data_IF_079055265194
#
_entry.id   IF_079055265194
#
_cell.length_a   1.000
_cell.length_b   1.000
_cell.length_c   1.000
_cell.angle_alpha   90.00
_cell.angle_beta   90.00
_cell.angle_gamma   90.00
#
_symmetry.space_group_name_H-M   'P 1'
#
loop_
_entity.id
_entity.type
_entity.pdbx_description
1 polymer ?
#
# COMPACT_ATOMS: atom_id res chain seq x y z
N UNK A 1 28.81 -0.05 -0.70
CA UNK A 1 27.99 0.87 1.09
C UNK A 1 28.13 -0.26 2.06
N UNK A 2 28.82 -0.20 3.11
CA UNK A 2 28.46 -1.22 4.25
C UNK A 2 27.61 -0.47 5.84
N UNK A 3 26.66 -1.50 5.30
CA UNK A 3 25.32 -1.56 6.39
C UNK A 3 25.38 -2.73 6.89
N UNK A 4 25.11 -2.53 8.52
CA UNK A 4 24.61 -3.15 9.38
C UNK A 4 23.29 -3.89 9.35
N UNK A 5 22.48 -3.10 8.62
CA UNK A 5 21.00 -3.23 8.79
C UNK A 5 20.85 -3.95 7.51
N UNK A 6 19.74 -5.29 7.57
CA UNK A 6 19.24 -5.08 6.46
C UNK A 6 17.62 -5.30 5.87
N UNK A 7 17.63 -4.80 4.52
CA UNK A 7 16.45 -4.55 3.61
C UNK A 7 15.08 -3.85 3.92
N UNK A 8 15.05 -5.01 5.25
CA UNK A 8 13.85 -5.21 5.90
C UNK A 8 14.14 -3.60 6.98
N UNK A 9 14.91 -3.86 7.59
CA UNK A 9 15.33 -2.82 9.18
C UNK A 9 15.23 -1.12 8.11
N UNK A 10 16.21 -1.22 7.08
CA UNK A 10 15.90 0.00 6.15
C UNK A 10 14.83 0.71 5.73
N UNK A 11 13.60 -0.51 5.21
CA UNK A 11 12.51 0.14 4.89
C UNK A 11 11.50 0.88 6.38
N UNK A 12 11.89 -0.05 7.40
CA UNK A 12 10.77 0.12 8.43
C UNK A 12 11.80 1.80 8.96
N UNK A 13 12.56 2.41 8.33
CA UNK A 13 13.56 3.18 9.02
C UNK A 13 12.84 4.49 8.12
N UNK A 14 12.68 3.98 6.88
CA UNK A 14 12.13 5.02 5.77
C UNK A 14 10.73 4.74 5.84
N UNK A 15 10.34 4.12 6.36
CA UNK A 15 8.86 4.07 6.80
C UNK A 15 8.19 5.43 7.64
N UNK A 16 9.42 5.50 8.55
CA UNK A 16 8.79 6.48 9.79
C UNK A 16 9.19 7.92 8.86
N UNK A 17 9.59 7.86 7.61
CA UNK A 17 9.89 9.16 7.02
C UNK A 17 8.87 9.46 5.69
N UNK A 18 8.56 8.71 5.51
CA UNK A 18 6.98 8.47 4.68
C UNK A 18 5.65 8.53 5.07
N UNK A 19 4.66 9.41 4.90
CA UNK A 19 3.20 9.07 5.52
C UNK A 19 2.51 8.02 4.54
N UNK A 20 3.06 7.66 3.18
CA UNK A 20 2.44 6.94 2.17
C UNK A 20 3.55 5.35 2.53
N UNK A 21 2.33 4.36 2.61
CA UNK A 21 2.69 3.07 2.70
C UNK A 21 4.09 2.78 1.53
N UNK A 22 4.84 2.56 2.02
CA UNK A 22 6.49 2.08 1.37
C UNK A 22 6.47 0.84 0.22
N UNK A 23 6.25 0.70 -0.41
CA UNK A 23 6.44 -1.16 -1.12
C UNK A 23 7.65 -1.83 -0.73
N UNK A 24 7.80 -2.93 -0.64
CA UNK A 24 9.26 -3.45 -0.23
C UNK A 24 9.56 -3.59 -1.41
N UNK A 25 11.39 -3.04 -0.60
CA UNK A 25 12.21 -2.87 -2.10
C UNK A 25 12.75 -4.31 -1.89
N UNK A 26 13.63 -4.70 -3.06
CA UNK A 26 13.89 -5.44 -3.59
C UNK A 26 15.52 -6.36 -2.89
N UNK A 27 16.12 -5.76 -2.62
CA UNK A 27 17.37 -5.82 -1.86
C UNK A 27 17.69 -4.04 -1.34
N UNK A 28 18.78 -4.63 -0.40
CA UNK A 28 19.32 -3.62 0.79
C UNK A 28 19.71 -2.42 -0.52
N UNK A 29 20.47 -2.40 -1.24
CA UNK A 29 21.18 -0.66 -2.11
C UNK A 29 19.64 -0.23 -2.19
N UNK A 30 18.75 -0.44 -2.95
CA UNK A 30 17.29 -0.16 -3.63
C UNK A 30 16.40 0.32 -2.51
N UNK A 31 17.24 0.07 -0.94
CA UNK A 31 16.08 0.08 0.16
C UNK A 31 17.26 1.25 0.89
N UNK A 32 18.42 1.41 0.46
CA UNK A 32 19.15 2.62 0.93
C UNK A 32 19.01 3.95 0.41
N UNK A 33 18.95 3.62 -1.08
CA UNK A 33 18.67 4.85 -2.00
C UNK A 33 17.50 5.73 -1.76
N UNK A 34 16.31 4.66 -1.36
CA UNK A 34 14.96 5.61 -1.23
C UNK A 34 15.22 5.63 0.63
N UNK A 35 15.92 5.69 1.29
CA UNK A 35 15.83 5.73 2.53
C UNK A 35 16.94 7.16 2.61
N UNK A 36 17.53 7.39 1.40
CA UNK A 36 18.53 8.34 0.90
C UNK A 36 17.35 9.76 0.54
N UNK A 37 16.58 9.44 -0.34
CA UNK A 37 15.91 10.54 -1.02
C UNK A 37 14.58 11.13 -0.11
N UNK A 38 14.23 10.20 0.71
CA UNK A 38 13.14 10.51 1.85
C UNK A 38 14.11 11.15 3.19
N UNK A 39 15.28 11.08 3.12
CA UNK A 39 16.21 11.66 4.54
C UNK A 39 16.09 12.78 4.03
N UNK A 40 17.56 12.86 2.74
CA UNK A 40 17.12 14.32 1.86
C UNK A 40 16.02 15.21 2.07
N UNK A 41 14.86 15.21 1.66
CA UNK A 41 13.31 15.88 1.53
C UNK A 41 13.30 16.01 2.90
N UNK A 42 13.91 15.67 4.59
CA UNK A 42 13.51 16.40 5.43
C UNK A 42 14.69 16.86 5.80
N UNK A 43 16.10 16.54 6.04
CA UNK A 43 16.97 17.19 6.57
C UNK A 43 17.89 18.07 5.39
N UNK A 44 17.64 17.82 4.17
CA UNK A 44 18.64 18.24 3.10
C UNK A 44 19.53 17.80 2.48
N UNK A 45 19.77 17.87 1.30
CA UNK A 45 20.32 17.11 0.47
C UNK A 45 22.07 16.58 0.83
N UNK A 46 22.60 18.25 1.16
CA UNK A 46 23.39 18.04 1.71
C UNK A 46 23.95 17.03 3.12
N UNK A 47 22.96 16.95 3.67
CA UNK A 47 23.34 16.50 5.53
C UNK A 47 22.87 15.22 5.40
N UNK A 48 21.90 14.68 4.19
CA UNK A 48 21.34 13.16 4.08
C UNK A 48 22.43 12.42 4.24
N UNK A 49 23.76 12.50 3.18
CA UNK A 49 24.92 11.20 2.95
C UNK A 49 25.40 11.15 4.06
N UNK A 50 25.63 11.99 4.91
CA UNK A 50 26.49 12.05 6.30
C UNK A 50 25.65 11.31 7.25
N UNK A 51 24.49 11.61 7.31
CA UNK A 51 23.33 10.99 8.50
C UNK A 51 23.16 9.97 7.96
N UNK A 52 22.93 9.17 6.43
CA UNK A 52 22.69 8.20 6.36
C UNK A 52 23.63 6.77 6.29
N UNK A 53 24.99 7.33 6.40
CA UNK A 53 26.50 6.29 6.91
C UNK A 53 25.73 6.75 8.56
N UNK A 54 26.01 7.24 9.36
CA UNK A 54 25.99 7.32 10.44
C UNK A 54 24.61 6.23 11.14
N UNK A 55 23.70 6.20 10.06
CA UNK A 55 22.48 5.58 10.46
C UNK A 55 22.30 3.64 10.04
N UNK A 56 23.19 3.68 8.68
CA UNK A 56 23.16 2.64 8.47
C UNK A 56 24.64 1.30 8.93
N UNK A 57 25.34 1.74 9.40
CA UNK A 57 26.55 1.65 10.04
C UNK A 57 26.36 1.34 11.69
N UNK A 58 25.05 1.42 11.89
CA UNK A 58 24.74 1.58 13.53
C UNK A 58 24.33 -0.13 13.94
N UNK A 59 24.64 -0.46 14.92
CA UNK A 59 24.56 -1.76 15.00
C UNK A 59 23.14 -2.64 15.15
N UNK A 60 21.93 -1.37 15.35
CA UNK A 60 21.26 -2.61 15.66
C UNK A 60 19.57 -1.20 14.95
N UNK A 61 18.63 -1.67 14.67
CA UNK A 61 17.50 -1.17 14.31
C UNK A 61 16.91 0.12 15.52
N UNK A 62 17.36 -0.19 16.54
CA UNK A 62 16.57 1.06 17.78
C UNK A 62 17.78 2.02 17.99
N UNK A 63 19.31 1.65 17.68
CA UNK A 63 20.02 2.79 17.37
C UNK A 63 20.18 3.62 16.56
N UNK A 64 19.52 2.73 15.27
CA UNK A 64 19.58 3.46 14.08
C UNK A 64 18.41 4.19 13.98
N UNK A 65 16.99 3.91 14.63
CA UNK A 65 16.17 4.74 14.71
C UNK A 65 15.91 6.12 15.97
N UNK A 66 17.14 5.77 16.34
CA UNK A 66 17.58 6.93 17.67
C UNK A 66 18.31 7.87 16.73
N UNK A 67 19.18 7.09 16.57
CA UNK A 67 19.87 8.21 15.47
C UNK A 67 19.11 8.76 14.59
N UNK A 68 18.54 8.42 13.88
CA UNK A 68 17.11 8.75 12.61
C UNK A 68 16.43 10.34 13.58
N UNK A 69 15.82 9.75 14.51
CA UNK A 69 15.02 10.60 15.43
C UNK A 69 16.04 11.83 15.42
N UNK A 70 16.88 11.91 16.15
CA UNK A 70 18.04 13.24 16.21
C UNK A 70 18.53 13.87 15.48
N UNK A 71 18.82 13.23 14.26
CA UNK A 71 18.91 14.17 13.10
C UNK A 71 18.06 14.77 12.74
N UNK A 72 16.50 14.42 12.71
CA UNK A 72 15.38 14.71 12.21
C UNK A 72 15.60 16.12 13.57
N UNK A 73 15.18 16.03 14.64
CA UNK A 73 14.96 16.38 15.88
C UNK A 73 16.18 18.06 15.63
N UNK A 74 17.39 17.60 15.50
CA UNK A 74 18.58 18.87 15.35
C UNK A 74 17.72 19.59 14.02
N UNK A 75 17.01 19.06 13.26
CA UNK A 75 16.56 19.88 11.71
C UNK A 75 15.39 20.37 11.64
N UNK A 76 14.47 20.43 13.08
CA UNK A 76 13.47 20.36 13.81
C UNK A 76 13.78 21.67 14.57
N UNK A 77 14.60 22.22 15.17
CA UNK A 77 14.82 23.54 16.54
C UNK A 77 13.56 24.69 15.43
N UNK A 78 13.42 24.77 14.46
CA UNK A 78 13.44 25.70 13.65
C UNK A 78 11.39 25.89 13.64
N UNK A 79 10.73 25.25 14.44
CA UNK A 79 9.41 25.25 14.91
C UNK A 79 8.79 25.49 15.89
N UNK A 80 9.95 25.30 16.89
CA UNK A 80 9.46 25.60 18.47
C UNK A 80 9.73 27.13 18.89
N UNK A 81 10.14 27.99 18.73
CA UNK A 81 9.72 29.43 18.35
C UNK A 81 9.44 30.20 17.51
N UNK A 82 8.56 30.74 17.23
CA UNK A 82 7.87 31.65 18.12
C UNK A 82 6.16 31.49 18.43
N UNK A 83 5.70 31.65 19.55
CA UNK A 83 4.45 31.69 18.87
C UNK A 83 4.29 33.08 19.59
N UNK A 84 3.72 33.82 18.44
CA UNK A 84 3.24 34.95 18.33
C UNK A 84 1.92 35.21 17.53
N UNK A 85 0.39 35.20 18.09
CA UNK A 85 -0.25 35.30 17.24
C UNK A 85 -0.55 36.57 16.30
N UNK A 86 -1.21 36.59 14.90
CA UNK A 86 -1.62 37.14 14.50
C UNK A 86 -1.98 36.79 13.14
N UNK A 87 -3.69 36.85 13.62
CA UNK A 87 -5.08 37.02 13.09
C UNK A 87 -4.71 37.65 11.10
N UNK A 88 -5.68 36.67 11.09
CA UNK A 88 -6.22 36.99 9.51
C UNK A 88 -6.33 37.05 8.13
N UNK A 89 -7.27 37.09 7.52
CA UNK A 89 -6.69 36.36 5.65
C UNK A 89 -7.34 37.38 4.60
N UNK A 90 -6.58 36.80 3.33
CA UNK A 90 -6.97 37.09 1.97
C UNK A 90 -7.06 36.44 1.54
N UNK A 91 -7.89 36.13 0.35
CA UNK A 91 -7.95 35.48 -0.87
C UNK A 91 -7.25 36.02 -2.38
N UNK A 92 -7.10 35.01 -2.86
CA UNK A 92 -7.02 34.85 -4.13
C UNK A 92 -6.92 33.48 -4.99
N UNK A 93 -7.01 32.97 -6.12
CA UNK A 93 -8.23 32.93 -7.11
C UNK A 93 -7.77 34.51 -7.59
N UNK A 94 -7.35 33.90 -8.95
CA UNK A 94 -7.48 32.76 -9.72
C UNK A 94 -6.52 33.21 -11.13
N UNK A 95 -6.04 31.91 -11.55
CA UNK A 95 -6.16 32.63 -13.41
C UNK A 95 -5.19 31.09 -14.14
N UNK A 96 -6.27 30.70 -15.28
CA UNK A 96 -6.47 30.30 -16.18
C UNK A 96 -6.89 30.77 -17.58
N UNK A 97 -6.98 30.72 -19.30
CA UNK A 97 -7.17 30.11 -19.69
C UNK A 97 -5.89 29.56 -20.86
N UNK A 98 -5.48 28.57 -21.52
CA UNK A 98 -6.13 27.62 -22.85
C UNK A 98 -5.62 28.73 -24.00
N UNK A 99 -5.17 28.19 -25.43
CA UNK A 99 -5.43 26.94 -26.16
C UNK A 99 -4.23 26.24 -27.21
N UNK A 100 -4.77 25.16 -27.71
CA UNK A 100 -4.26 24.99 -29.04
C UNK A 100 -2.37 24.24 -28.63
N UNK A 101 -2.06 23.48 -29.93
CA UNK A 101 -2.92 22.57 -30.49
C UNK A 101 -2.09 21.09 -30.50
N UNK A 102 -2.60 20.34 -31.20
CA UNK A 102 -2.06 18.45 -31.40
C UNK A 102 -1.75 17.83 -32.86
N UNK A 103 -0.43 17.38 -32.93
CA UNK A 103 -1.10 16.29 -33.44
C UNK A 103 -0.51 14.50 -33.01
N UNK A 104 -0.82 13.93 -33.55
CA UNK A 104 -1.62 12.69 -32.69
C UNK A 104 -0.30 11.19 -33.66
N UNK A 105 -0.36 10.42 -32.88
CA UNK A 105 -0.04 8.86 -33.23
C UNK A 105 1.18 8.74 -33.66
N UNK A 106 1.45 7.42 -33.47
CA UNK A 106 0.69 5.72 -33.34
C UNK A 106 0.71 5.05 -31.91
N UNK A 107 -0.20 4.88 -31.80
CA UNK A 107 -0.11 4.00 -30.16
C UNK A 107 0.17 2.06 -30.98
N UNK A 108 0.35 1.25 -29.89
CA UNK A 108 -0.95 0.20 -30.27
C UNK A 108 -1.78 -0.21 -29.31
N UNK A 109 -2.73 -0.48 -28.60
CA UNK A 109 -3.66 -0.82 -27.72
C UNK A 109 -3.57 -1.89 -26.77
N UNK A 110 -3.89 -1.78 -25.36
CA UNK A 110 -5.76 -1.64 -24.76
C UNK A 110 -5.44 -1.11 -23.62
N UNK A 111 -6.29 -0.64 -22.79
CA UNK A 111 -7.81 -0.27 -22.69
C UNK A 111 -7.92 0.43 -21.42
N UNK A 112 -9.17 1.30 -21.52
CA UNK A 112 -9.53 1.95 -20.47
C UNK A 112 -9.95 1.18 -19.35
N UNK A 113 -9.38 1.21 -18.15
CA UNK A 113 -10.02 0.88 -16.56
C UNK A 113 -11.68 1.01 -16.42
N UNK A 114 -11.79 1.10 -17.10
CA UNK A 114 -13.65 0.46 -17.16
C UNK A 114 -14.37 -1.16 -16.68
N UNK A 115 -13.18 -2.43 -16.75
CA UNK A 115 -14.19 -3.15 -17.15
C UNK A 115 -13.77 -4.14 -15.82
N UNK A 116 -12.49 -3.33 -15.03
CA UNK A 116 -12.41 -4.42 -13.94
C UNK A 116 -13.43 -3.66 -12.50
N UNK A 117 -14.04 -2.57 -12.50
CA UNK A 117 -15.01 -2.16 -11.47
C UNK A 117 -16.48 -2.85 -12.21
N UNK A 118 -16.72 -2.95 -13.73
CA UNK A 118 -18.01 -3.51 -13.96
C UNK A 118 -17.91 -5.33 -13.83
N UNK A 119 -17.01 -5.97 -13.59
CA UNK A 119 -16.54 -7.46 -13.55
C UNK A 119 -16.85 -7.77 -11.63
N UNK A 120 -15.93 -7.08 -11.23
CA UNK A 120 -16.18 -6.90 -9.27
C UNK A 120 -18.26 -6.79 -9.24
N UNK A 121 -18.51 -5.69 -9.79
CA UNK A 121 -19.72 -5.65 -9.92
C UNK A 121 -20.72 -6.58 -10.10
N UNK A 122 -20.87 -7.23 -11.35
CA UNK A 122 -21.03 -8.14 -11.48
C UNK A 122 -20.85 -9.37 -10.79
N UNK A 123 -20.00 -9.78 -10.17
CA UNK A 123 -19.44 -10.70 -9.50
C UNK A 123 -20.14 -10.38 -8.00
N UNK A 124 -20.20 -9.48 -7.39
CA UNK A 124 -21.42 -8.85 -6.13
C UNK A 124 -22.56 -9.17 -6.62
N UNK A 125 -23.45 -9.03 -7.98
CA UNK A 125 -25.19 -9.14 -8.27
C UNK A 125 -24.74 -10.73 -8.09
N UNK A 126 -24.26 -11.77 -9.10
CA UNK A 126 -23.83 -13.28 -9.06
C UNK A 126 -23.92 -13.47 -7.26
N UNK A 127 -23.14 -13.12 -6.82
CA UNK A 127 -23.07 -13.76 -5.47
C UNK A 127 -24.81 -13.32 -4.25
N UNK A 128 -25.16 -11.90 -4.70
CA UNK A 128 -26.47 -11.80 -4.03
C UNK A 128 -27.75 -12.50 -4.67
N UNK A 129 -27.35 -13.21 -6.06
CA UNK A 129 -28.16 -14.29 -6.82
C UNK A 129 -28.44 -15.40 -5.65
N UNK A 130 -27.34 -15.86 -5.23
CA UNK A 130 -26.74 -17.05 -4.97
C UNK A 130 -26.09 -17.91 -5.57
N UNK A 131 -25.13 -17.65 -6.97
CA UNK A 131 -24.38 -18.05 -7.43
C UNK A 131 -23.24 -17.87 -7.04
N UNK A 132 -22.28 -18.83 -6.87
CA UNK A 132 -20.85 -18.60 -5.84
C UNK A 132 -19.94 -17.62 -6.39
N UNK A 133 -18.86 -16.52 -6.27
CA UNK A 133 -18.10 -15.72 -7.24
C UNK A 133 -17.31 -16.84 -7.58
N UNK A 134 -16.69 -16.22 -8.63
CA UNK A 134 -15.43 -16.92 -9.38
C UNK A 134 -14.63 -16.54 -8.90
N UNK A 135 -13.14 -17.47 -8.35
CA UNK A 135 -12.37 -17.35 -7.34
C UNK A 135 -11.53 -16.43 -7.80
N UNK A 136 -10.61 -15.32 -7.37
CA UNK A 136 -9.90 -14.12 -7.63
C UNK A 136 -7.81 -14.51 -8.05
N UNK A 137 -7.91 -14.16 -9.23
CA UNK A 137 -6.97 -14.58 -10.03
C UNK A 137 -5.31 -14.59 -8.61
N UNK A 138 -4.72 -15.54 -8.46
CA UNK A 138 -3.57 -15.18 -8.04
C UNK A 138 -2.55 -16.07 -8.52
N UNK A 139 -1.93 -16.06 -9.83
CA UNK A 139 -1.58 -17.09 -11.38
C UNK A 139 -0.08 -16.24 -10.71
N UNK A 140 0.14 -15.08 -10.65
CA UNK A 140 1.73 -14.42 -9.91
C UNK A 140 2.28 -15.36 -8.96
N UNK A 141 3.45 -15.45 -9.56
CA UNK A 141 4.14 -16.47 -8.52
C UNK A 141 4.24 -15.69 -6.86
N UNK A 142 4.27 -14.00 -7.01
CA UNK A 142 4.26 -13.26 -5.82
C UNK A 142 3.15 -13.68 -4.93
N UNK A 143 2.20 -14.09 -5.26
CA UNK A 143 1.17 -14.74 -4.76
C UNK A 143 0.69 -15.96 -4.56
N UNK A 144 2.20 -16.80 -4.81
CA UNK A 144 1.91 -18.44 -4.62
C UNK A 144 1.71 -19.01 -3.19
N UNK A 145 1.82 -18.35 -2.16
CA UNK A 145 1.50 -18.35 -0.60
C UNK A 145 0.15 -18.34 -0.70
N UNK A 146 -0.92 -17.51 -1.06
CA UNK A 146 -1.99 -17.48 -0.73
C UNK A 146 -3.04 -18.33 -1.45
N UNK A 147 -2.10 -19.60 -2.98
CA UNK A 147 -3.09 -19.97 -3.29
C UNK A 147 -3.83 -21.10 -2.47
N UNK A 148 -2.79 -21.52 -1.52
CA UNK A 148 -3.27 -22.55 -0.78
C UNK A 148 -4.63 -22.27 0.23
N UNK A 149 -4.61 -20.82 0.62
CA UNK A 149 -5.38 -20.42 1.41
C UNK A 149 -6.98 -20.02 0.33
N UNK A 150 -6.63 -19.75 -0.90
CA UNK A 150 -7.57 -19.57 -1.79
C UNK A 150 -8.42 -21.07 -1.99
N UNK A 151 -7.62 -22.12 -2.25
CA UNK A 151 -8.02 -23.12 -2.75
C UNK A 151 -8.68 -23.88 -1.14
N UNK A 152 -8.64 -23.46 -0.24
CA UNK A 152 -9.70 -23.78 1.29
C UNK A 152 -10.53 -23.21 1.25
N UNK A 153 -10.28 -22.07 0.43
CA UNK A 153 -12.09 -21.07 0.91
C UNK A 153 -12.62 -21.56 -0.24
N UNK A 154 -12.47 -21.95 -2.12
CA UNK A 154 -12.93 -22.29 -2.94
C UNK A 154 -13.76 -23.86 -2.24
N UNK A 155 -13.00 -24.21 -1.49
CA UNK A 155 -13.47 -26.12 -1.11
C UNK A 155 -14.70 -25.46 -0.20
N UNK A 156 -14.28 -24.49 0.96
CA UNK A 156 -15.19 -24.25 1.81
C UNK A 156 -17.03 -23.71 1.64
N UNK A 157 -16.27 -22.56 0.39
CA UNK A 157 -17.69 -22.44 -0.45
C UNK A 157 -18.47 -23.49 -1.01
N UNK A 158 -17.53 -24.49 -1.94
CA UNK A 158 -18.23 -25.41 -2.94
C UNK A 158 -19.09 -26.40 -1.90
N UNK A 159 -18.75 -26.81 -0.72
CA UNK A 159 -19.75 -27.32 0.54
C UNK A 159 -20.58 -26.59 1.05
N UNK A 160 -21.30 -25.19 0.44
CA UNK A 160 -21.97 -24.10 0.96
C UNK A 160 -21.64 -24.06 3.00
N UNK A 161 -20.50 -24.18 2.81
CA UNK A 161 -20.29 -24.09 4.77
C UNK A 161 -19.78 -22.38 5.12
N UNK A 162 -20.99 -21.61 5.52
CA UNK A 162 -20.75 -19.92 5.44
C UNK A 162 -20.09 -20.00 6.94
N UNK A 163 -19.79 -21.01 7.88
CA UNK A 163 -19.28 -20.98 9.25
C UNK A 163 -18.02 -20.61 8.81
N UNK A 164 -17.32 -21.77 8.25
CA UNK A 164 -16.44 -22.14 8.04
C UNK A 164 -15.06 -20.71 7.47
N UNK A 165 -16.19 -20.86 6.34
CA UNK A 165 -15.64 -19.50 5.74
C UNK A 165 -15.71 -17.90 6.36
N UNK A 166 -16.40 -17.78 7.47
CA UNK A 166 -16.33 -16.75 8.14
C UNK A 166 -15.20 -17.07 9.36
N UNK A 167 -15.00 -18.20 10.12
CA UNK A 167 -14.03 -18.46 10.74
C UNK A 167 -12.63 -18.67 9.83
N UNK A 168 -12.33 -18.44 8.88
CA UNK A 168 -11.45 -18.13 8.15
C UNK A 168 -10.92 -16.28 8.34
N UNK A 169 -10.28 -16.52 9.29
CA UNK A 169 -9.24 -15.39 10.07
C UNK A 169 -8.31 -14.87 9.09
N UNK A 170 -8.68 -13.14 7.92
CA UNK A 170 -8.12 -12.82 7.14
C UNK A 170 -7.95 -11.48 7.47
N UNK A 171 -6.03 -10.81 7.30
CA UNK A 171 -6.25 -9.75 8.15
C UNK A 171 -6.06 -8.98 6.24
N UNK A 172 -6.63 -7.37 6.45
CA UNK A 172 -6.45 -7.06 4.88
C UNK A 172 -5.28 -6.01 5.10
N UNK A 173 -4.69 -6.10 4.92
CA UNK A 173 -3.40 -5.33 4.88
C UNK A 173 -2.82 -4.61 3.93
N UNK A 174 -3.03 -5.39 2.60
CA UNK A 174 -2.35 -5.24 1.48
C UNK A 174 -3.67 -6.17 -0.02
N UNK A 175 -3.39 -5.73 -1.07
CA UNK A 175 -4.42 -6.02 -2.17
C UNK A 175 -4.44 -7.49 -2.31
N UNK A 176 -3.84 -8.73 -1.73
CA UNK A 176 -3.96 -9.84 -1.92
C UNK A 176 -5.48 -10.54 -1.06
N UNK A 177 -4.64 -9.75 0.31
CA UNK A 177 -5.50 -10.90 1.40
C UNK A 177 -7.00 -9.97 1.49
N UNK A 178 -6.49 -8.51 1.02
CA UNK A 178 -8.74 -7.80 0.54
C UNK A 178 -9.17 -8.41 -0.13
N UNK A 179 -8.52 -9.21 -1.28
CA UNK A 179 -9.35 -10.16 -2.41
C UNK A 179 -9.82 -10.99 -1.68
N UNK A 180 -8.62 -11.76 -0.86
CA UNK A 180 -9.37 -13.22 -0.14
C UNK A 180 -10.34 -13.04 0.73
N UNK A 181 -10.42 -11.74 1.60
CA UNK A 181 -11.85 -11.16 2.44
C UNK A 181 -13.07 -10.96 1.47
N UNK A 182 -13.01 -9.59 0.25
CA UNK A 182 -14.06 -10.03 -0.45
C UNK A 182 -14.39 -11.25 -1.32
N UNK A 183 -13.52 -12.29 -1.33
CA UNK A 183 -14.31 -13.30 -1.97
C UNK A 183 -14.93 -14.40 -0.41
N UNK A 184 -14.21 -14.55 0.30
CA UNK A 184 -14.85 -15.04 1.58
C UNK A 184 -16.61 -14.18 2.10
N UNK A 185 -16.41 -13.01 1.90
CA UNK A 185 -17.41 -11.92 2.23
C UNK A 185 -18.72 -12.32 0.83
N UNK A 186 -18.41 -12.36 -0.42
CA UNK A 186 -19.27 -12.54 -0.96
C UNK A 186 -19.33 -14.38 -1.63
N UNK A 187 -18.87 -15.40 -0.76
CA UNK A 187 -19.35 -16.64 -1.02
C UNK A 187 -20.08 -16.44 0.31
N UNK A 188 -19.94 -16.09 1.38
CA UNK A 188 -21.31 -16.25 2.50
C UNK A 188 -22.42 -15.84 2.00
N UNK A 189 -22.16 -14.39 1.36
CA UNK A 189 -23.72 -13.64 1.49
C UNK A 189 -24.41 -14.61 0.31
N UNK A 190 -23.84 -15.48 -1.04
CA UNK A 190 -24.20 -16.22 -2.04
C UNK A 190 -24.90 -17.85 -0.95
N UNK A 191 -24.05 -18.22 -0.24
CA UNK A 191 -24.49 -19.15 0.34
C UNK A 191 -25.87 -18.38 1.27
N UNK A 192 -25.22 -17.55 2.37
CA UNK A 192 -26.86 -17.05 3.06
C UNK A 192 -28.00 -16.43 1.67
N UNK A 193 -27.97 -16.20 0.60
CA UNK A 193 -29.01 -16.16 -0.86
C UNK A 193 -29.18 -17.09 -0.93
N UNK A 194 -28.86 -17.98 -1.12
CA UNK A 194 -29.60 -19.10 -1.61
C UNK A 194 -29.81 -20.31 -0.28
N UNK A 195 -29.46 -20.41 0.89
CA UNK A 195 -30.17 -21.17 2.02
C UNK A 195 -31.30 -20.37 2.54
N UNK A 196 -31.28 -19.15 2.54
CA UNK A 196 -32.50 -18.06 2.68
C UNK A 196 -34.09 -17.85 1.76
N UNK A 197 -33.45 -19.13 0.43
CA UNK A 197 -34.33 -18.89 -0.70
C UNK A 197 -34.96 -20.50 -0.69
N UNK A 198 -34.62 -20.99 0.25
CA UNK A 198 -35.10 -22.39 0.23
C UNK A 198 -36.33 -22.78 1.15
#
# INVERSE_FOLDING_TARGET
MFTNLSAVQINRLAQRLSEAPLGRSANVAAAAERFERLLAAKIGADRAPKAIKAILTAPGLETAAGRLAAEIDACEPDARAELTPSRDPVLAAEARPMLEAIPVAPEPAAAPSAPRRRREADIEAKARQGELPPPPDFSAPTHARFRAKLAALVELAGNADAIGLRAVAINPVSSSPKALARYRDLAVLAIEAREGRA
#
